data_IF_560673564475
#
_entry.id   IF_560673564475
#
_cell.length_a   1.000
_cell.length_b   1.000
_cell.length_c   1.000
_cell.angle_alpha   90.00
_cell.angle_beta   90.00
_cell.angle_gamma   90.00
#
_symmetry.space_group_name_H-M   'P 1'
#
loop_
_entity.id
_entity.type
_entity.pdbx_description
1 polymer ?
#
# COMPACT_ATOMS: atom_id res chain seq x y z
N UNK A 1 -24.68 -22.42 4.11
CA UNK A 1 -23.41 -21.84 4.66
C UNK A 1 -22.98 -20.21 4.35
N UNK A 2 -23.19 -19.17 4.91
CA UNK A 2 -22.83 -18.09 4.07
C UNK A 2 -21.26 -18.10 4.63
N UNK A 3 -20.32 -18.29 3.79
CA UNK A 3 -18.85 -17.89 3.59
C UNK A 3 -18.80 -16.60 3.64
N UNK A 4 -18.39 -16.22 4.95
CA UNK A 4 -17.87 -14.68 5.39
C UNK A 4 -16.82 -14.31 4.28
N UNK A 5 -16.95 -13.24 3.23
CA UNK A 5 -16.13 -13.49 2.08
C UNK A 5 -14.81 -12.84 3.10
N UNK A 6 -13.90 -13.85 2.64
CA UNK A 6 -12.66 -13.94 3.07
C UNK A 6 -12.03 -12.07 3.12
N UNK A 7 -11.64 -11.79 4.40
CA UNK A 7 -11.12 -10.48 4.65
C UNK A 7 -9.86 -10.29 4.19
N UNK A 8 -9.62 -8.82 3.49
CA UNK A 8 -8.78 -8.58 2.53
C UNK A 8 -7.69 -8.19 3.64
N UNK A 9 -6.55 -8.46 3.31
CA UNK A 9 -5.66 -8.55 4.26
C UNK A 9 -4.67 -6.94 3.90
N UNK A 10 -4.28 -6.18 4.93
CA UNK A 10 -3.37 -4.77 4.81
C UNK A 10 -2.14 -4.78 5.30
N UNK A 11 -1.60 -4.46 4.62
CA UNK A 11 -0.19 -4.46 4.77
C UNK A 11 0.64 -2.57 4.79
N UNK A 12 0.84 -2.02 5.71
CA UNK A 12 1.55 -0.83 5.58
C UNK A 12 2.66 -0.57 5.29
N UNK A 13 3.42 -0.23 4.29
CA UNK A 13 5.11 -0.35 4.18
C UNK A 13 5.25 1.57 4.73
N UNK A 14 6.10 1.60 5.75
CA UNK A 14 6.58 2.52 5.83
C UNK A 14 8.31 2.73 6.29
N UNK A 15 9.09 4.29 6.37
CA UNK A 15 10.36 3.65 6.31
C UNK A 15 10.39 5.45 6.18
N UNK A 16 11.83 5.94 6.51
CA UNK A 16 11.91 7.03 6.27
C UNK A 16 12.17 7.76 4.40
N UNK A 17 12.28 8.87 4.56
CA UNK A 17 12.38 9.50 2.81
C UNK A 17 13.65 8.84 2.76
N UNK A 18 14.04 8.35 0.97
CA UNK A 18 15.19 7.48 0.56
C UNK A 18 15.75 6.19 0.99
N UNK A 19 14.46 5.41 2.12
CA UNK A 19 14.87 4.30 2.59
C UNK A 19 14.56 3.33 1.62
N UNK A 20 14.03 3.40 0.23
CA UNK A 20 13.63 2.19 -0.94
C UNK A 20 12.42 2.41 -1.23
N UNK A 21 11.31 2.52 0.32
CA UNK A 21 10.09 2.43 -0.39
C UNK A 21 9.37 2.58 -1.76
N UNK A 22 9.67 3.42 -2.69
CA UNK A 22 8.99 3.49 -3.96
C UNK A 22 10.06 2.61 -4.67
N UNK A 23 11.11 2.21 -4.70
CA UNK A 23 12.41 0.99 -5.62
C UNK A 23 11.12 -0.23 -4.85
N UNK A 24 10.91 -0.24 -3.98
CA UNK A 24 10.47 -1.91 -3.51
C UNK A 24 8.95 -2.24 -4.35
N UNK A 25 8.23 -0.81 -3.71
CA UNK A 25 6.72 -0.83 -4.81
C UNK A 25 7.42 -1.36 -6.06
N UNK A 26 8.03 -0.34 -6.95
CA UNK A 26 8.23 -0.31 -8.25
C UNK A 26 8.17 -1.70 -9.06
N UNK A 27 9.30 -2.70 -8.15
CA UNK A 27 9.35 -3.94 -8.25
C UNK A 27 8.60 -4.58 -8.15
N UNK A 28 7.36 -4.66 -7.00
CA UNK A 28 6.49 -5.38 -7.40
C UNK A 28 5.46 -5.27 -8.20
N UNK A 29 5.13 -3.64 -8.13
CA UNK A 29 4.18 -3.81 -9.42
C UNK A 29 4.81 -4.44 -10.97
N UNK A 30 5.91 -4.03 -11.31
CA UNK A 30 6.57 -4.82 -12.07
C UNK A 30 6.44 -6.84 -12.36
N UNK A 31 6.42 -6.82 -11.42
CA UNK A 31 6.76 -8.59 -11.17
C UNK A 31 5.38 -9.08 -11.51
N UNK A 32 5.77 -10.24 -12.79
CA UNK A 32 4.19 -10.82 -13.37
C UNK A 32 4.29 -12.14 -12.00
N UNK A 33 4.57 -12.07 -10.87
CA UNK A 33 4.00 -13.39 -9.91
C UNK A 33 3.13 -12.64 -8.98
N UNK A 34 3.36 -11.02 -8.69
CA UNK A 34 2.38 -10.48 -7.89
C UNK A 34 1.39 -10.21 -8.87
N UNK A 35 0.15 -10.96 -8.30
CA UNK A 35 -1.21 -10.49 -9.08
C UNK A 35 -2.11 -10.05 -7.45
N UNK A 36 -3.08 -9.67 -8.18
CA UNK A 36 -4.41 -9.32 -7.01
C UNK A 36 -4.25 -8.56 -6.09
N UNK A 37 -3.63 -7.71 -5.93
CA UNK A 37 -2.91 -6.36 -4.76
C UNK A 37 -2.92 -5.48 -5.42
N UNK A 38 -3.96 -4.48 -4.51
CA UNK A 38 -4.33 -3.13 -4.71
C UNK A 38 -2.99 -2.25 -3.75
N UNK A 39 -2.19 -1.72 -4.64
CA UNK A 39 -1.32 -0.63 -4.06
C UNK A 39 -1.67 0.23 -3.76
N UNK A 40 -2.35 1.37 -2.55
CA UNK A 40 -2.36 2.52 -2.04
C UNK A 40 -0.60 3.38 -2.15
N UNK A 41 -0.83 4.13 -2.53
CA UNK A 41 0.54 5.17 -3.36
C UNK A 41 0.12 6.62 -3.09
N UNK A 42 1.37 7.65 -2.90
CA UNK A 42 1.14 8.86 -3.05
C UNK A 42 0.46 9.33 -4.36
N UNK A 43 1.66 9.33 -4.91
CA UNK A 43 1.50 9.44 -6.67
C UNK A 43 2.05 8.59 -7.85
N UNK A 44 1.07 8.48 -8.51
CA UNK A 44 2.00 7.39 -9.38
C UNK A 44 2.94 7.91 -10.23
N UNK A 45 3.32 9.06 -10.36
CA UNK A 45 4.80 9.21 -11.28
C UNK A 45 6.03 8.45 -10.03
N UNK A 46 5.77 8.58 -8.93
CA UNK A 46 7.27 8.09 -7.67
C UNK A 46 7.30 6.35 -8.29
N UNK A 47 6.24 5.31 -8.56
CA UNK A 47 6.46 4.31 -9.16
C UNK A 47 6.77 4.27 -10.51
N UNK A 48 6.95 5.18 -11.11
CA UNK A 48 7.79 4.41 -12.41
C UNK A 48 6.94 3.58 -13.40
N UNK A 49 5.50 3.96 -13.38
CA UNK A 49 4.90 2.96 -13.82
C UNK A 49 4.95 3.15 -15.23
N UNK A 50 4.90 2.33 -16.51
CA UNK A 50 5.23 2.57 -17.59
C UNK A 50 3.89 2.12 -18.54
N UNK A 51 3.45 3.20 -19.49
CA UNK A 51 2.20 2.74 -20.08
C UNK A 51 2.34 1.33 -20.64
N UNK A 52 3.32 0.43 -20.60
CA UNK A 52 2.89 -0.51 -21.44
C UNK A 52 2.48 -1.86 -20.15
N UNK A 53 2.72 -1.26 -18.63
CA UNK A 53 2.10 -2.32 -17.77
C UNK A 53 0.74 -1.71 -17.48
N UNK A 54 0.02 -0.83 -17.88
CA UNK A 54 -1.23 -0.12 -17.71
C UNK A 54 -2.23 -0.86 -18.99
N UNK A 55 -3.07 -1.92 -18.21
CA UNK A 55 -3.85 -2.47 -18.85
C UNK A 55 -5.74 -1.37 -18.60
N UNK A 56 -5.84 -0.75 -17.75
CA UNK A 56 -6.84 0.08 -17.97
C UNK A 56 -6.57 1.63 -16.79
N UNK A 57 -6.78 2.81 -17.20
CA UNK A 57 -6.77 3.29 -16.29
C UNK A 57 -8.35 4.42 -16.08
N UNK A 58 -8.54 4.52 -14.83
CA UNK A 58 -9.36 5.78 -14.21
C UNK A 58 -8.52 6.74 -13.51
N UNK A 59 -9.14 8.13 -13.68
CA UNK A 59 -7.87 9.56 -13.20
C UNK A 59 -7.44 8.81 -11.60
N UNK A 60 -7.62 7.94 -10.88
CA UNK A 60 -7.69 7.94 -9.52
C UNK A 60 -6.99 6.05 -9.45
N UNK A 61 -7.26 5.15 -10.16
CA UNK A 61 -7.22 4.01 -10.38
C UNK A 61 -6.65 3.50 -11.62
N UNK A 62 -5.12 2.64 -11.56
CA UNK A 62 -4.63 1.82 -12.42
C UNK A 62 -4.49 0.74 -12.71
N UNK A 63 -5.49 0.04 -13.75
CA UNK A 63 -5.44 -1.76 -13.88
C UNK A 63 -4.13 -2.29 -14.05
N UNK A 64 -3.48 -2.49 -13.97
CA UNK A 64 -1.75 -3.47 -14.50
C UNK A 64 -2.40 -4.60 -15.31
N UNK A 65 -1.54 -4.64 -16.22
CA UNK A 65 -1.49 -6.28 -16.78
C UNK A 65 -1.07 -7.81 -15.55
N UNK A 66 -0.87 -7.81 -14.83
CA UNK A 66 -0.69 -8.71 -13.84
C UNK A 66 -1.36 -8.76 -12.87
N UNK A 67 -2.31 -8.01 -13.09
CA UNK A 67 -3.78 -7.86 -12.37
C UNK A 67 -3.83 -7.54 -11.18
N UNK A 68 -2.46 -6.79 -10.69
CA UNK A 68 -2.81 -5.70 -10.23
C UNK A 68 -3.53 -4.20 -9.98
N UNK A 69 -3.56 -3.85 -8.54
CA UNK A 69 -4.50 -2.36 -9.13
C UNK A 69 -2.97 -1.19 -8.24
N UNK A 70 -2.85 -0.15 -8.75
CA UNK A 70 -2.98 0.79 -8.47
C UNK A 70 -3.61 2.47 -7.92
N UNK A 71 -3.66 2.69 -6.75
CA UNK A 71 -4.38 3.93 -6.77
C UNK A 71 -4.03 4.77 -5.85
N UNK A 72 -4.01 6.37 -6.15
CA UNK A 72 -3.81 6.94 -5.19
C UNK A 72 -4.44 7.66 -4.18
N UNK A 73 -4.22 7.84 -2.67
CA UNK A 73 -5.14 8.56 -1.76
C UNK A 73 -6.08 9.64 -2.40
N UNK A 74 -7.11 9.86 -2.49
CA UNK A 74 -8.23 10.83 -2.76
C UNK A 74 -7.86 11.78 -1.36
N UNK A 75 -9.28 11.52 -1.10
CA UNK A 75 -9.48 12.60 -0.12
C UNK A 75 -9.18 12.26 1.64
N UNK A 76 -9.08 11.25 1.96
CA UNK A 76 -8.47 10.06 2.73
C UNK A 76 -8.24 9.01 2.66
N UNK A 77 -7.70 8.04 3.94
CA UNK A 77 -7.77 6.51 3.79
C UNK A 77 -8.75 5.59 3.16
N UNK A 78 -9.93 6.21 4.71
CA UNK A 78 -11.08 5.29 4.18
C UNK A 78 -11.64 5.37 3.53
N UNK A 79 -12.24 6.64 3.07
CA UNK A 79 -12.66 7.13 1.41
C UNK A 79 -12.09 6.37 0.42
N UNK A 80 -10.90 6.41 0.17
CA UNK A 80 -9.88 5.35 -0.46
C UNK A 80 -10.10 3.92 -0.79
N UNK A 81 -10.48 3.84 0.31
CA UNK A 81 -10.59 2.07 0.84
C UNK A 81 -11.94 1.62 0.45
N UNK A 82 -12.78 2.61 0.75
CA UNK A 82 -14.46 2.30 0.98
C UNK A 82 -14.51 1.97 -0.51
N UNK A 83 -14.03 3.03 -1.96
CA UNK A 83 -14.61 3.22 -3.19
C UNK A 83 -13.81 1.89 -3.53
N UNK A 84 -12.22 1.70 -3.14
CA UNK A 84 -11.26 0.21 -4.00
C UNK A 84 -12.62 -0.38 -3.71
N UNK A 85 -13.32 -1.14 -2.73
CA UNK A 85 -13.94 -2.04 -1.83
C UNK A 85 -15.59 -1.64 -3.19
N UNK A 86 -16.02 -0.81 -2.98
CA UNK A 86 -17.62 -0.66 -3.93
C UNK A 86 -17.01 -0.80 -5.41
N UNK A 87 -16.05 -0.16 -6.48
CA UNK A 87 -15.72 -0.43 -7.48
C UNK A 87 -15.08 -2.43 -7.86
N UNK A 88 -14.92 -2.96 -6.80
CA UNK A 88 -14.51 -4.40 -7.13
C UNK A 88 -15.83 -4.92 -6.86
N UNK A 89 -16.78 -4.46 -5.91
CA UNK A 89 -17.93 -5.29 -5.73
C UNK A 89 -18.41 -5.08 -6.88
N UNK A 90 -18.86 -3.91 -7.49
CA UNK A 90 -19.84 -3.50 -8.72
C UNK A 90 -18.71 -4.38 -10.35
N UNK A 91 -17.88 -4.70 -9.89
CA UNK A 91 -17.07 -5.64 -11.17
C UNK A 91 -16.32 -4.47 -11.97
N UNK A 92 -16.20 -3.32 -11.47
CA UNK A 92 -15.22 -1.93 -12.36
C UNK A 92 -13.94 -1.96 -12.31
N UNK A 93 -13.17 -3.11 -11.17
CA UNK A 93 -12.51 -3.08 -11.30
C UNK A 93 -11.99 -4.43 -10.82
N UNK A 94 -10.52 -4.95 -11.50
CA UNK A 94 -10.02 -6.35 -11.15
C UNK A 94 -10.29 -6.97 -8.71
N UNK A 95 -10.61 -7.97 -8.91
CA UNK A 95 -10.93 -7.89 -7.65
C UNK A 95 -8.88 -8.53 -6.76
N UNK A 96 -9.52 -8.19 -5.84
CA UNK A 96 -7.79 -8.12 -5.08
C UNK A 96 -8.02 -9.04 -3.85
N UNK A 97 -6.99 -9.21 -2.86
CA UNK A 97 -7.08 -10.18 -1.91
C UNK A 97 -6.10 -9.31 -0.91
N UNK A 98 -5.25 -8.50 -1.28
CA UNK A 98 -4.44 -8.01 -0.45
C UNK A 98 -4.29 -6.19 -0.74
N UNK A 99 -4.14 -5.87 0.08
CA UNK A 99 -3.98 -4.07 -0.26
C UNK A 99 -2.32 -3.74 0.53
N UNK A 100 -1.33 -2.76 -0.21
CA UNK A 100 -0.34 -2.10 0.34
C UNK A 100 -0.70 -0.88 0.70
N UNK A 101 -0.23 -0.03 1.34
CA UNK A 101 -0.55 1.10 1.86
C UNK A 101 0.70 1.86 2.03
N UNK A 102 1.59 2.78 0.98
CA UNK A 102 2.82 3.64 1.14
C UNK A 102 2.33 4.08 2.27
N UNK A 103 3.14 4.76 2.82
CA UNK A 103 3.12 5.64 3.94
C UNK A 103 4.32 6.65 3.69
N UNK A 104 4.44 8.15 3.30
CA UNK A 104 4.95 9.25 2.98
C UNK A 104 6.07 9.34 4.04
N UNK A 105 7.22 9.51 3.39
CA UNK A 105 8.48 9.75 3.90
C UNK A 105 8.71 9.57 5.56
N UNK A 106 8.34 10.41 6.48
CA UNK A 106 8.37 10.52 7.97
C UNK A 106 6.96 10.30 8.63
N UNK A 107 6.12 9.51 7.75
CA UNK A 107 4.78 8.92 8.00
C UNK A 107 4.65 8.63 8.99
N UNK A 108 4.31 8.63 10.23
CA UNK A 108 3.97 7.60 11.57
C UNK A 108 2.77 7.21 11.34
N UNK A 109 3.09 5.59 10.92
CA UNK A 109 1.77 4.68 10.96
C UNK A 109 0.28 4.51 11.97
N UNK A 110 0.32 5.50 12.87
CA UNK A 110 -0.36 5.25 14.03
C UNK A 110 -1.27 5.52 13.69
N UNK A 111 -1.89 6.78 13.01
CA UNK A 111 -2.91 7.21 12.39
C UNK A 111 -3.73 6.37 11.19
N UNK A 112 -2.80 5.91 10.48
CA UNK A 112 -3.09 4.39 9.48
C UNK A 112 -4.26 3.29 10.08
N UNK A 113 -3.17 2.96 10.81
CA UNK A 113 -3.87 1.73 11.80
C UNK A 113 -4.63 2.34 13.07
N UNK A 114 -5.06 3.48 13.41
CA UNK A 114 -5.97 3.42 14.14
C UNK A 114 -7.11 3.77 13.50
N UNK A 115 -7.03 4.45 12.29
CA UNK A 115 -8.21 4.44 10.64
C UNK A 115 -8.93 2.84 10.70
N UNK A 116 -7.91 1.90 10.38
CA UNK A 116 -7.98 0.98 9.99
C UNK A 116 -9.33 0.13 11.27
N UNK A 117 -8.49 -0.14 12.61
CA UNK A 117 -8.67 -0.88 13.41
C UNK A 117 -10.20 0.00 13.79
N UNK A 118 -10.63 1.26 14.02
CA UNK A 118 -11.54 1.89 14.39
C UNK A 118 -13.01 2.28 13.46
N UNK A 119 -12.86 2.08 12.20
CA UNK A 119 -13.78 2.03 11.55
C UNK A 119 -14.69 1.02 11.18
N UNK A 120 -15.56 0.84 11.57
CA UNK A 120 -16.75 -0.49 11.66
C UNK A 120 -16.89 -0.69 9.63
N UNK A 121 -16.97 -0.39 9.14
CA UNK A 121 -17.05 -0.04 8.03
C UNK A 121 -15.77 -1.05 6.75
N UNK A 122 -14.60 -0.28 7.46
CA UNK A 122 -13.21 -0.98 7.49
C UNK A 122 -12.85 -2.29 7.98
N UNK A 123 -13.44 -2.42 9.41
CA UNK A 123 -12.94 -3.87 10.08
C UNK A 123 -13.96 -4.90 9.28
N UNK A 124 -14.83 -4.72 8.67
CA UNK A 124 -15.90 -5.71 7.97
C UNK A 124 -15.15 -6.44 6.97
N UNK A 125 -14.83 -5.25 6.53
CA UNK A 125 -14.41 -5.65 4.51
C UNK A 125 -12.42 -6.08 4.95
N UNK A 126 -11.84 -5.33 5.53
CA UNK A 126 -10.56 -5.23 5.42
C UNK A 126 -9.93 -5.95 7.03
N UNK A 127 -8.54 -6.57 7.06
CA UNK A 127 -8.15 -7.01 8.17
C UNK A 127 -6.71 -6.61 8.30
N UNK A 128 -6.30 -5.68 9.23
CA UNK A 128 -4.89 -5.28 8.77
C UNK A 128 -3.85 -6.47 9.55
N UNK A 129 -2.41 -6.61 8.87
CA UNK A 129 -2.17 -8.33 8.44
C UNK A 129 -0.34 -7.49 9.27
N UNK A 130 -0.12 -6.25 9.03
CA UNK A 130 0.86 -6.22 9.75
C UNK A 130 1.47 -4.86 9.49
N UNK A 131 2.96 -4.22 9.60
CA UNK A 131 3.74 -3.44 9.14
C UNK A 131 5.35 -3.93 8.36
N UNK A 132 5.93 -3.35 7.34
CA UNK A 132 6.75 -3.63 7.06
C UNK A 132 7.59 -2.43 6.97
N UNK A 133 8.77 -2.18 7.65
CA UNK A 133 9.45 -1.24 8.21
C UNK A 133 10.77 -1.30 7.17
N UNK A 134 10.97 0.02 6.24
CA UNK A 134 12.02 -0.22 5.63
C UNK A 134 13.31 0.68 6.39
N UNK A 135 13.91 0.16 6.50
CA UNK A 135 15.52 0.70 7.05
C UNK A 135 16.42 1.34 5.87
N UNK A 136 17.29 2.13 5.77
CA UNK A 136 18.30 2.50 5.08
C UNK A 136 19.89 2.26 5.83
N UNK A 137 20.14 0.88 6.09
CA UNK A 137 21.62 0.70 7.16
C UNK A 137 22.49 1.37 6.84
N UNK A 138 22.69 2.10 5.74
CA UNK A 138 24.27 3.25 6.04
C UNK A 138 23.42 4.45 6.04
N UNK A 139 22.49 4.87 6.21
CA UNK A 139 21.90 6.50 6.82
C UNK A 139 21.86 5.79 8.12
N UNK A 140 21.34 4.66 8.49
CA UNK A 140 21.36 4.19 10.07
C UNK A 140 22.51 4.13 10.95
N UNK A 141 23.16 3.34 10.26
CA UNK A 141 24.42 3.36 11.27
C UNK A 141 25.08 4.80 11.05
N UNK A 142 24.89 6.14 10.68
CA UNK A 142 25.86 6.95 10.38
C UNK A 142 24.84 8.02 11.72
N UNK A 143 23.22 7.56 12.04
CA UNK A 143 22.78 8.43 12.71
C UNK A 143 22.48 7.36 14.26
N UNK A 144 22.88 6.52 14.55
CA UNK A 144 22.68 5.50 15.74
C UNK A 144 23.82 4.89 16.11
N UNK A 145 25.17 5.83 15.64
CA UNK A 145 26.41 5.30 16.38
C UNK A 145 26.67 5.46 17.62
N UNK A 146 25.76 5.15 18.74
CA UNK A 146 26.40 5.52 20.10
C UNK A 146 27.65 5.58 20.40
N UNK A 147 28.11 7.01 20.04
CA UNK A 147 29.19 7.23 20.91
C UNK A 147 30.13 7.01 22.13
N UNK A 148 28.80 7.02 22.50
CA UNK A 148 28.82 7.02 24.20
C UNK A 148 29.28 5.72 25.13
N UNK A 149 29.47 4.52 23.99
CA UNK A 149 30.27 3.10 25.21
C UNK A 149 31.27 3.15 24.91
N UNK A 150 32.22 4.06 24.50
CA UNK A 150 33.53 3.72 25.34
C UNK A 150 33.38 4.03 26.51
N UNK A 151 33.22 2.70 27.37
CA UNK A 151 33.70 3.05 28.82
C UNK A 151 35.04 2.67 28.88
#
# INVERSE_FOLDING_TARGET
MNSFPKSISITVLTGFLGSGKTTLLSEFVKNEHVNDVAFIINEFGEVGLDHNLIESSDETVLELQNGCICCTIQEDLKSTLLNLLTKMQKGLIKKFNKVIIETTGLADPVPIIHTLMTSIDLVRAYKFDGIITMVDAVSYTHLTLPTSYAV
#
